data_IF_945947338068
#
_entry.id   IF_945947338068
#
_cell.length_a   1.000
_cell.length_b   1.000
_cell.length_c   1.000
_cell.angle_alpha   90.00
_cell.angle_beta   90.00
_cell.angle_gamma   90.00
#
_symmetry.space_group_name_H-M   'P 1'
#
loop_
_entity.id
_entity.type
_entity.pdbx_description
1 polymer ?
#
# COMPACT_ATOMS: atom_id res chain seq x y z
N UNK A 1 -8.09 50.33 -40.45
CA UNK A 1 -7.54 51.09 -39.30
C UNK A 1 -7.34 49.72 -37.95
N UNK A 2 -5.50 49.58 -38.57
CA UNK A 2 -4.73 50.24 -37.50
C UNK A 2 -4.62 49.67 -36.22
N UNK A 3 -4.08 49.00 -35.58
CA UNK A 3 -3.42 49.05 -34.27
C UNK A 3 -3.39 49.43 -32.86
N UNK A 4 -3.02 49.20 -31.84
CA UNK A 4 -2.24 48.17 -31.41
C UNK A 4 -2.85 47.15 -30.51
N UNK A 5 -1.65 46.47 -30.13
CA UNK A 5 -0.81 45.22 -28.89
C UNK A 5 -0.59 45.89 -27.93
N UNK A 6 -0.52 45.27 -26.45
CA UNK A 6 0.58 45.65 -26.16
C UNK A 6 1.50 44.19 -25.64
N UNK A 7 2.40 44.17 -25.74
CA UNK A 7 3.68 43.40 -25.60
C UNK A 7 3.71 43.14 -23.76
N UNK A 8 4.44 41.54 -23.82
CA UNK A 8 5.60 41.14 -22.98
C UNK A 8 6.00 41.69 -21.99
N UNK A 9 5.83 41.23 -20.56
CA UNK A 9 6.42 41.13 -19.51
C UNK A 9 7.19 39.85 -19.04
N UNK A 10 8.66 39.54 -19.50
CA UNK A 10 9.27 37.88 -18.70
C UNK A 10 9.54 39.06 -17.61
N UNK A 11 9.27 37.66 -16.27
CA UNK A 11 9.99 38.02 -15.25
C UNK A 11 10.73 36.57 -15.30
N UNK A 12 12.07 36.69 -14.58
CA UNK A 12 12.79 36.20 -14.20
C UNK A 12 13.39 36.05 -12.54
N UNK A 13 13.67 35.16 -12.28
CA UNK A 13 14.00 34.96 -10.68
C UNK A 13 12.98 34.30 -10.11
N UNK A 14 13.42 33.34 -8.45
CA UNK A 14 14.83 33.27 -7.87
C UNK A 14 14.47 32.36 -7.72
N UNK A 15 15.81 31.37 -7.60
CA UNK A 15 16.01 29.69 -7.09
C UNK A 15 16.53 30.37 -5.38
N UNK A 16 15.70 29.77 -4.42
CA UNK A 16 15.80 29.97 -3.41
C UNK A 16 16.59 28.49 -2.65
N UNK A 17 17.67 28.46 -2.58
CA UNK A 17 18.58 27.49 -2.07
C UNK A 17 18.26 27.70 -0.82
N UNK A 18 16.98 26.56 0.14
CA UNK A 18 17.59 26.14 1.74
C UNK A 18 18.09 25.50 2.03
N UNK A 19 19.47 25.76 2.87
CA UNK A 19 20.51 24.72 3.56
C UNK A 19 19.58 24.44 4.91
N UNK A 20 19.44 23.41 5.43
CA UNK A 20 18.64 22.54 6.49
C UNK A 20 19.78 22.11 7.27
N UNK A 21 20.02 22.72 8.05
CA UNK A 21 21.20 22.46 9.65
C UNK A 21 20.75 21.25 10.20
N UNK A 22 21.68 20.59 10.43
CA UNK A 22 21.38 19.29 11.18
C UNK A 22 21.82 19.23 12.56
N UNK A 23 20.74 19.27 13.54
CA UNK A 23 20.78 19.17 14.71
C UNK A 23 20.71 17.90 15.45
N UNK A 24 22.00 17.70 15.87
CA UNK A 24 22.21 16.20 16.40
C UNK A 24 21.80 16.12 17.96
N UNK A 25 21.01 15.63 18.18
CA UNK A 25 20.33 15.62 19.83
C UNK A 25 20.70 14.21 20.19
N UNK A 26 21.53 14.22 20.66
CA UNK A 26 22.20 12.95 21.52
C UNK A 26 21.42 12.98 23.05
N UNK A 27 20.46 11.68 23.17
CA UNK A 27 20.18 11.47 24.69
C UNK A 27 20.82 10.14 25.20
N UNK A 28 21.64 10.95 26.06
CA UNK A 28 21.94 10.03 27.24
C UNK A 28 21.45 9.30 28.23
N UNK A 29 21.36 8.13 27.89
CA UNK A 29 20.40 7.51 29.28
C UNK A 29 21.13 6.28 29.74
N UNK A 30 21.18 6.69 31.23
CA UNK A 30 21.91 6.53 32.12
C UNK A 30 21.60 4.93 32.55
N UNK A 31 22.34 3.94 32.86
CA UNK A 31 21.80 2.83 33.20
C UNK A 31 21.41 2.40 34.64
N UNK A 32 20.10 1.96 34.64
CA UNK A 32 19.98 1.48 36.31
C UNK A 32 19.26 0.26 35.95
N UNK A 33 19.76 -0.88 36.24
CA UNK A 33 19.63 -2.06 36.64
C UNK A 33 18.34 -2.18 38.06
N UNK A 34 17.44 -3.04 38.23
CA UNK A 34 17.22 -3.53 39.19
C UNK A 34 17.22 -4.98 39.29
N UNK A 35 17.46 -5.50 40.64
CA UNK A 35 18.02 -6.76 40.72
C UNK A 35 17.08 -7.84 41.36
N UNK A 36 17.31 -9.13 40.78
CA UNK A 36 16.53 -9.79 41.40
C UNK A 36 15.51 -9.83 42.86
N UNK A 37 14.50 -10.81 42.40
CA UNK A 37 13.49 -11.33 43.42
C UNK A 37 13.24 -12.83 42.35
N UNK A 38 13.47 -13.82 44.00
CA UNK A 38 13.25 -14.92 43.60
C UNK A 38 12.21 -15.26 43.77
N UNK A 39 11.32 -16.04 43.35
CA UNK A 39 10.07 -17.00 43.67
C UNK A 39 9.99 -18.17 42.54
N UNK A 40 10.35 -19.50 43.11
CA UNK A 40 10.14 -21.09 43.19
C UNK A 40 8.48 -21.40 43.04
N UNK A 41 7.85 -21.47 41.70
CA UNK A 41 7.05 -22.55 42.09
C UNK A 41 7.22 -23.43 41.05
N UNK A 42 7.07 -24.63 41.34
CA UNK A 42 7.27 -26.31 40.67
C UNK A 42 5.93 -26.45 40.30
N UNK A 43 6.10 -26.97 39.67
CA UNK A 43 5.06 -28.32 38.53
C UNK A 43 4.98 -28.29 37.37
N UNK A 44 5.46 -29.51 36.49
CA UNK A 44 5.12 -30.70 35.84
C UNK A 44 4.63 -30.40 34.27
N UNK A 45 5.25 -31.03 33.40
CA UNK A 45 5.69 -31.93 32.27
C UNK A 45 6.71 -32.39 32.03
N UNK A 46 7.06 -33.66 31.76
CA UNK A 46 7.38 -33.97 30.95
C UNK A 46 7.28 -34.02 29.55
N UNK A 47 8.44 -33.53 28.57
CA UNK A 47 8.49 -33.99 27.20
C UNK A 47 10.16 -34.13 26.62
N UNK A 48 10.38 -35.16 26.24
CA UNK A 48 11.40 -35.60 25.61
C UNK A 48 12.32 -34.37 24.45
N UNK A 49 13.24 -34.15 24.72
CA UNK A 49 13.86 -34.00 23.49
C UNK A 49 15.05 -34.73 22.97
N UNK A 50 15.34 -35.54 22.11
CA UNK A 50 16.77 -35.99 21.35
C UNK A 50 16.92 -34.84 20.49
N UNK A 51 18.11 -34.79 21.02
CA UNK A 51 19.04 -33.83 20.07
C UNK A 51 19.69 -34.01 18.89
N UNK A 52 19.00 -33.74 18.01
CA UNK A 52 20.70 -33.90 16.61
C UNK A 52 20.51 -32.05 16.02
N UNK A 53 21.99 -31.93 16.08
CA UNK A 53 21.99 -29.98 15.73
C UNK A 53 22.07 -30.06 14.72
N UNK A 54 21.53 -28.73 14.29
CA UNK A 54 22.17 -28.16 13.65
C UNK A 54 22.16 -26.72 14.25
N UNK A 55 23.47 -26.18 14.35
CA UNK A 55 23.52 -24.80 14.98
C UNK A 55 23.04 -23.51 13.90
N UNK A 56 22.18 -23.81 13.30
CA UNK A 56 21.74 -22.60 12.64
C UNK A 56 20.56 -21.45 13.07
N UNK A 57 20.99 -21.13 14.32
CA UNK A 57 20.18 -20.68 15.69
C UNK A 57 20.41 -18.87 15.82
N UNK A 58 21.16 -18.36 15.28
CA UNK A 58 21.17 -17.04 15.63
C UNK A 58 20.78 -16.30 14.32
N UNK A 59 20.84 -16.37 13.21
CA UNK A 59 19.94 -15.57 11.88
C UNK A 59 18.63 -15.80 12.03
N UNK A 60 18.08 -16.72 12.61
CA UNK A 60 16.45 -16.84 12.57
C UNK A 60 15.79 -16.06 13.72
N UNK A 61 16.63 -16.24 14.63
CA UNK A 61 16.04 -15.45 15.98
C UNK A 61 15.89 -14.38 15.88
N UNK A 62 16.98 -13.49 15.02
CA UNK A 62 16.88 -11.69 14.52
C UNK A 62 15.86 -11.49 13.40
N UNK A 63 15.75 -12.76 12.72
CA UNK A 63 14.86 -12.02 11.56
C UNK A 63 13.30 -12.10 11.99
N UNK A 64 13.29 -13.27 12.74
CA UNK A 64 11.83 -13.67 13.92
C UNK A 64 11.43 -12.69 14.41
N UNK A 65 12.38 -11.97 14.86
CA UNK A 65 12.65 -10.40 15.95
C UNK A 65 12.19 -9.12 14.88
N UNK A 66 12.50 -9.25 13.91
CA UNK A 66 12.58 -8.08 12.86
C UNK A 66 11.04 -8.35 11.80
N UNK A 67 10.49 -9.53 11.94
CA UNK A 67 9.39 -10.15 11.47
C UNK A 67 8.58 -9.46 12.41
N UNK A 68 8.68 -9.97 13.71
CA UNK A 68 7.33 -9.48 14.77
C UNK A 68 7.46 -8.09 14.96
N UNK A 69 8.50 -7.40 14.72
CA UNK A 69 8.68 -6.13 15.05
C UNK A 69 7.83 -5.21 13.81
N UNK A 70 8.32 -5.54 12.37
CA UNK A 70 7.16 -5.37 11.12
C UNK A 70 5.99 -5.42 11.04
N UNK A 71 5.52 -6.69 11.98
CA UNK A 71 4.04 -6.99 11.78
C UNK A 71 3.17 -6.34 12.69
N UNK A 72 4.00 -5.98 14.05
CA UNK A 72 3.58 -4.74 14.86
C UNK A 72 3.20 -2.98 14.17
N UNK A 73 4.24 -2.76 13.47
CA UNK A 73 3.88 -1.71 12.11
C UNK A 73 2.65 -1.62 11.87
N UNK A 74 2.65 -2.88 10.78
CA UNK A 74 1.41 -3.31 10.18
C UNK A 74 0.22 -3.15 10.76
N UNK A 75 0.29 -3.82 12.09
CA UNK A 75 -0.91 -3.60 12.70
C UNK A 75 -1.42 -2.65 13.40
N UNK A 76 -0.53 -1.73 13.40
CA UNK A 76 -0.62 0.17 13.83
C UNK A 76 -1.55 0.82 12.14
N UNK A 77 -0.57 0.33 11.63
CA UNK A 77 -1.09 1.20 9.71
C UNK A 77 -2.28 0.63 9.29
N UNK A 78 -2.54 -0.73 9.77
CA UNK A 78 -3.90 -1.29 9.03
C UNK A 78 -5.07 -0.69 9.96
N UNK A 79 -4.49 -0.46 11.47
CA UNK A 79 -5.85 0.04 12.11
C UNK A 79 -6.67 1.64 11.61
N UNK A 80 -8.24 1.44 11.51
CA UNK A 80 -8.97 2.47 10.81
C UNK A 80 -8.76 4.20 11.06
N UNK A 81 -8.15 4.22 12.46
CA UNK A 81 -7.74 5.49 12.26
C UNK A 81 -6.45 6.27 12.22
N UNK A 82 -6.02 5.12 11.05
CA UNK A 82 -4.30 5.51 10.20
C UNK A 82 -4.04 4.81 9.14
N UNK A 83 -5.09 4.07 8.67
CA UNK A 83 -4.69 3.99 7.31
C UNK A 83 -5.33 4.83 6.33
N UNK A 84 -6.29 5.31 6.66
CA UNK A 84 -6.34 6.74 5.79
C UNK A 84 -5.39 7.47 5.75
N UNK A 85 -5.39 8.57 6.74
CA UNK A 85 -4.64 9.52 6.83
C UNK A 85 -3.16 9.00 6.12
N UNK A 86 -2.92 7.93 6.45
CA UNK A 86 -1.40 7.60 6.09
C UNK A 86 -1.08 7.11 4.84
N UNK A 87 -2.00 6.51 4.27
CA UNK A 87 -2.35 6.93 2.50
C UNK A 87 -2.19 7.97 1.98
N UNK A 88 -3.20 8.70 2.36
CA UNK A 88 -3.04 10.05 1.95
C UNK A 88 -1.89 11.18 2.00
N UNK A 89 -0.76 10.58 3.46
CA UNK A 89 0.66 11.22 3.56
C UNK A 89 1.24 10.71 2.48
N UNK A 90 0.99 9.34 2.33
CA UNK A 90 2.37 8.70 1.52
C UNK A 90 1.77 9.53 0.05
N UNK A 91 1.26 9.41 -0.55
CA UNK A 91 0.60 9.94 -1.53
C UNK A 91 0.92 11.33 -2.26
N UNK A 92 1.04 12.17 -1.13
CA UNK A 92 1.97 13.48 -0.87
C UNK A 92 2.86 13.71 -0.84
N UNK A 93 3.81 12.83 -0.74
CA UNK A 93 5.27 12.59 -0.34
C UNK A 93 5.91 11.68 -1.52
N UNK A 94 5.17 10.81 -2.16
CA UNK A 94 5.75 9.76 -2.92
C UNK A 94 4.97 9.77 -4.31
N UNK A 95 5.20 10.83 -5.08
CA UNK A 95 4.04 10.69 -6.40
C UNK A 95 4.10 9.72 -7.27
N UNK A 96 5.39 8.78 -7.16
CA UNK A 96 5.34 7.87 -7.95
C UNK A 96 5.05 6.61 -7.67
N UNK A 97 3.95 6.83 -6.08
CA UNK A 97 3.26 5.31 -5.51
C UNK A 97 1.88 5.37 -6.39
N UNK A 98 1.70 4.27 -6.87
CA UNK A 98 0.73 3.45 -7.39
C UNK A 98 -0.57 3.57 -6.65
N UNK A 99 -1.56 3.69 -7.06
CA UNK A 99 -3.04 3.69 -6.32
C UNK A 99 -3.42 1.91 -7.09
N UNK A 100 -3.45 1.45 -6.31
CA UNK A 100 -3.03 -0.08 -6.78
C UNK A 100 -5.47 -0.69 -6.89
N UNK A 101 -6.17 -0.67 -7.35
CA UNK A 101 -7.25 -1.00 -7.25
C UNK A 101 -7.76 -2.31 -7.45
N UNK A 102 -8.18 -3.06 -6.62
CA UNK A 102 -8.35 -4.39 -6.84
C UNK A 102 -9.55 -4.74 -7.37
N UNK A 103 -9.76 -5.72 -8.43
CA UNK A 103 -10.67 -6.53 -9.21
C UNK A 103 -11.48 -7.40 -8.20
N UNK A 104 -12.99 -7.63 -8.88
CA UNK A 104 -13.86 -7.85 -8.37
C UNK A 104 -15.25 -8.79 -9.46
N UNK A 105 -15.06 -10.11 -9.03
CA UNK A 105 -15.98 -10.93 -10.37
C UNK A 105 -17.29 -9.98 -10.31
N UNK A 106 -17.54 -9.89 -11.41
CA UNK A 106 -18.34 -9.31 -12.44
C UNK A 106 -19.81 -10.35 -12.57
N UNK A 107 -20.79 -9.44 -12.17
CA UNK A 107 -22.32 -10.53 -12.48
C UNK A 107 -22.37 -11.26 -13.66
N UNK A 108 -23.42 -11.40 -13.82
CA UNK A 108 -23.73 -12.84 -15.01
C UNK A 108 -23.91 -11.96 -15.95
N UNK A 109 -24.37 -11.10 -15.91
CA UNK A 109 -24.56 -9.92 -17.16
C UNK A 109 -23.94 -9.03 -17.46
N UNK A 110 -22.46 -9.37 -16.71
CA UNK A 110 -21.00 -8.26 -17.05
C UNK A 110 -21.31 -7.31 -15.89
N UNK A 111 -22.43 -6.68 -15.41
CA UNK A 111 -22.40 -5.79 -14.61
C UNK A 111 -20.90 -5.97 -13.49
N UNK A 112 -20.84 -4.43 -12.92
CA UNK A 112 -20.24 -3.80 -11.63
C UNK A 112 -20.95 -4.78 -10.82
N UNK A 113 -20.72 -5.38 -9.72
CA UNK A 113 -20.79 -5.73 -8.73
C UNK A 113 -20.70 -4.58 -7.10
N UNK A 114 -21.67 -4.29 -6.44
CA UNK A 114 -21.74 -3.49 -5.49
C UNK A 114 -20.22 -2.59 -4.73
N UNK A 115 -19.14 -4.29 -4.15
CA UNK A 115 -18.29 -4.46 -3.80
C UNK A 115 -16.89 -3.52 -4.90
N UNK A 116 -17.48 -3.77 -6.60
CA UNK A 116 -16.61 -3.44 -7.38
C UNK A 116 -17.14 -1.48 -7.01
N UNK A 117 -17.93 -1.43 -7.47
CA UNK A 117 -18.87 0.17 -7.20
C UNK A 117 -17.75 0.74 -6.12
N UNK A 118 -18.36 0.68 -4.60
CA UNK A 118 -17.59 1.08 -3.92
C UNK A 118 -16.04 1.43 -4.23
N UNK A 119 -15.31 0.40 -4.14
CA UNK A 119 -13.62 0.37 -4.87
C UNK A 119 -13.60 1.51 -5.52
N UNK A 120 -14.27 1.83 -6.69
CA UNK A 120 -13.77 3.03 -7.74
C UNK A 120 -14.33 4.24 -7.07
N UNK A 121 -15.69 4.11 -6.31
CA UNK A 121 -15.71 5.68 -5.66
C UNK A 121 -14.75 5.89 -4.48
N UNK A 122 -14.44 4.94 -3.68
CA UNK A 122 -13.34 5.00 -2.86
C UNK A 122 -11.66 5.62 -3.98
N UNK A 123 -11.60 5.04 -4.96
CA UNK A 123 -10.35 5.12 -5.50
C UNK A 123 -10.53 6.82 -6.02
N UNK A 124 -11.65 6.99 -6.69
CA UNK A 124 -11.45 8.53 -7.10
C UNK A 124 -11.90 9.26 -6.11
N UNK A 125 -12.00 9.42 -5.00
CA UNK A 125 -12.16 10.56 -4.15
C UNK A 125 -10.90 10.84 -3.45
N UNK A 126 -10.32 9.50 -3.66
CA UNK A 126 -8.54 9.64 -2.83
C UNK A 126 -7.59 10.11 -4.06
N UNK A 127 -8.02 10.25 -5.46
CA UNK A 127 -7.15 10.49 -6.52
C UNK A 127 -7.65 11.46 -6.82
N UNK A 128 -8.98 12.00 -6.69
CA UNK A 128 -9.43 13.61 -6.34
C UNK A 128 -8.42 14.67 -5.97
N UNK A 129 -7.36 13.74 -4.38
CA UNK A 129 -6.42 15.37 -4.21
C UNK A 129 -5.33 14.38 -4.35
N UNK A 130 -5.41 13.43 -5.11
CA UNK A 130 -3.31 13.24 -5.76
C UNK A 130 -3.62 12.83 -7.44
N UNK A 131 -3.50 13.73 -7.89
CA UNK A 131 -3.82 13.91 -9.45
C UNK A 131 -2.86 13.21 -10.39
N UNK A 132 -1.27 13.58 -9.35
CA UNK A 132 0.06 13.00 -9.81
C UNK A 132 0.30 11.21 -9.82
N UNK A 133 -0.58 10.72 -8.75
CA UNK A 133 -0.46 9.25 -8.43
C UNK A 133 -0.50 8.43 -9.95
N UNK A 134 0.08 7.44 -10.22
CA UNK A 134 -0.45 6.37 -11.10
C UNK A 134 -1.47 5.57 -10.47
N UNK A 135 -2.22 4.94 -11.88
CA UNK A 135 -3.60 3.98 -11.36
C UNK A 135 -2.76 2.79 -11.57
N UNK A 136 -3.20 1.59 -10.65
CA UNK A 136 -3.19 0.34 -11.20
C UNK A 136 -4.34 -0.76 -11.10
N UNK A 137 -4.54 -0.69 -12.18
CA UNK A 137 -6.19 -1.83 -12.35
C UNK A 137 -5.78 -2.81 -12.80
N UNK A 138 -6.36 -4.37 -11.82
CA UNK A 138 -6.14 -5.42 -11.81
C UNK A 138 -6.74 -6.07 -11.82
N UNK A 139 -7.01 -6.86 -12.56
CA UNK A 139 -8.42 -8.06 -12.39
C UNK A 139 -8.64 -8.67 -14.23
N UNK A 140 -8.46 -10.13 -14.29
CA UNK A 140 -8.70 -10.76 -15.59
C UNK A 140 -10.46 -10.77 -15.83
N UNK A 141 -10.63 -11.87 -17.03
CA UNK A 141 -11.38 -12.00 -17.43
C UNK A 141 -12.45 -12.78 -16.21
N UNK A 142 -13.86 -12.36 -15.98
CA UNK A 142 -14.60 -13.17 -15.44
C UNK A 142 -15.31 -14.20 -15.64
N UNK A 143 -15.81 -14.20 -17.34
CA UNK A 143 -15.90 -15.34 -18.41
C UNK A 143 -15.91 -14.83 -19.86
N UNK A 144 -15.91 -15.49 -20.59
CA UNK A 144 -15.80 -15.64 -22.07
C UNK A 144 -16.57 -14.42 -22.63
N UNK A 145 -17.78 -14.25 -21.80
CA UNK A 145 -18.41 -13.48 -22.99
C UNK A 145 -18.62 -11.97 -22.22
N UNK A 146 -17.58 -11.72 -21.06
CA UNK A 146 -16.84 -10.60 -20.48
C UNK A 146 -15.92 -9.86 -20.88
N UNK A 147 -15.92 -8.57 -20.50
CA UNK A 147 -14.70 -7.88 -20.21
C UNK A 147 -14.15 -8.28 -19.11
N UNK A 148 -12.61 -7.98 -19.28
CA UNK A 148 -12.03 -7.91 -17.92
C UNK A 148 -12.17 -7.52 -16.89
N UNK A 149 -12.34 -7.68 -15.63
CA UNK A 149 -12.44 -6.49 -14.39
C UNK A 149 -11.87 -5.57 -14.58
N UNK A 150 -10.01 -5.40 -15.30
CA UNK A 150 -9.56 -4.26 -15.53
C UNK A 150 -10.06 -3.11 -16.28
N UNK A 151 -10.46 -3.70 -17.33
CA UNK A 151 -11.46 -2.97 -18.64
C UNK A 151 -12.47 -2.04 -17.89
N UNK A 152 -13.46 -3.00 -17.12
CA UNK A 152 -14.66 -2.47 -16.71
C UNK A 152 -13.85 -1.38 -15.28
N UNK A 153 -12.97 -1.35 -15.07
CA UNK A 153 -12.50 -0.30 -13.78
C UNK A 153 -11.97 0.30 -14.27
N UNK A 154 -11.60 0.63 -15.94
CA UNK A 154 -10.85 1.92 -16.26
C UNK A 154 -12.17 2.59 -16.98
N UNK A 155 -12.60 1.97 -17.56
CA UNK A 155 -13.68 2.55 -17.94
C UNK A 155 -15.03 3.50 -17.06
N UNK A 156 -14.76 2.78 -16.01
CA UNK A 156 -15.48 3.23 -15.02
C UNK A 156 -14.55 4.45 -14.28
N UNK A 157 -13.67 4.57 -14.05
CA UNK A 157 -12.65 5.49 -13.44
C UNK A 157 -12.30 6.82 -14.75
N UNK A 158 -12.44 6.52 -15.90
CA UNK A 158 -12.76 7.73 -16.97
C UNK A 158 -13.83 7.69 -16.75
N UNK A 159 -15.05 7.61 -16.62
CA UNK A 159 -16.76 8.10 -16.47
C UNK A 159 -16.99 9.04 -15.28
N UNK A 160 -15.82 8.80 -14.27
CA UNK A 160 -15.77 9.75 -13.22
C UNK A 160 -14.82 10.83 -12.89
N UNK A 161 -13.95 10.81 -14.06
CA UNK A 161 -13.16 11.99 -14.83
C UNK A 161 -11.96 12.06 -13.56
N UNK A 162 -10.94 10.77 -13.96
CA UNK A 162 -10.34 10.46 -12.95
C UNK A 162 -9.48 10.86 -14.07
N UNK A 163 -8.32 12.10 -14.24
CA UNK A 163 -7.22 12.06 -15.05
C UNK A 163 -5.98 11.52 -15.08
N UNK A 164 -5.73 10.67 -14.12
CA UNK A 164 -4.52 9.98 -13.66
C UNK A 164 -3.87 8.67 -14.72
N UNK A 165 -2.78 8.73 -14.66
CA UNK A 165 -1.74 7.52 -15.51
C UNK A 165 -2.63 6.55 -15.28
N UNK A 166 -3.46 6.12 -16.13
CA UNK A 166 -3.75 4.78 -15.89
C UNK A 166 -3.38 3.03 -16.27
N UNK A 167 -2.86 2.33 -15.48
CA UNK A 167 -1.91 1.32 -15.74
C UNK A 167 -3.06 -0.12 -16.13
N UNK A 168 -3.29 -0.45 -16.89
CA UNK A 168 -3.65 -1.76 -17.36
C UNK A 168 -3.49 -3.34 -17.37
N UNK A 169 -3.93 -3.86 -16.00
CA UNK A 169 -3.61 -5.21 -16.16
C UNK A 169 -4.82 -6.33 -15.88
N UNK A 170 -4.46 -7.26 -17.00
CA UNK A 170 -6.20 -7.91 -17.18
C UNK A 170 -5.56 -9.59 -17.25
N UNK A 171 -4.69 -9.87 -16.76
CA UNK A 171 -4.12 -11.58 -16.39
C UNK A 171 -4.77 -11.92 -15.60
N UNK A 172 -4.70 -11.55 -14.30
CA UNK A 172 -5.03 -11.83 -13.05
C UNK A 172 -6.10 -12.42 -12.62
N UNK A 173 -6.75 -13.26 -11.93
CA UNK A 173 -7.51 -14.62 -11.95
C UNK A 173 -7.76 -14.75 -10.34
N UNK A 174 -7.24 -14.18 -9.39
CA UNK A 174 -6.82 -14.16 -8.05
C UNK A 174 -5.95 -13.09 -7.14
N UNK A 175 -5.78 -13.26 -6.19
CA UNK A 175 -5.21 -12.31 -5.49
C UNK A 175 -3.75 -12.28 -5.06
N UNK A 176 -3.14 -13.65 -5.38
CA UNK A 176 -2.02 -13.68 -5.71
C UNK A 176 -1.31 -13.66 -7.09
N UNK A 177 -2.27 -13.97 -7.74
CA UNK A 177 -2.11 -13.07 -9.83
C UNK A 177 -1.80 -11.62 -9.55
N UNK A 178 -2.92 -10.89 -8.89
CA UNK A 178 -3.17 -9.87 -8.96
C UNK A 178 -1.50 -9.18 -8.19
N UNK A 179 -1.01 -9.53 -7.31
CA UNK A 179 0.42 -8.90 -6.65
C UNK A 179 1.49 -9.36 -7.55
N UNK A 180 1.41 -10.60 -8.51
CA UNK A 180 2.55 -11.58 -8.84
C UNK A 180 2.95 -9.79 -10.48
N UNK A 181 1.63 -9.51 -10.97
CA UNK A 181 1.36 -9.09 -12.09
C UNK A 181 1.83 -7.90 -12.21
N UNK A 182 1.46 -6.80 -10.70
CA UNK A 182 1.90 -5.51 -10.50
C UNK A 182 3.48 -5.53 -9.73
N UNK A 183 3.48 -6.28 -9.23
CA UNK A 183 4.72 -6.28 -8.52
C UNK A 183 6.22 -5.88 -9.07
N UNK A 184 6.33 -6.25 -9.92
CA UNK A 184 7.04 -5.28 -11.10
C UNK A 184 6.97 -3.78 -11.29
N UNK A 185 6.18 -3.27 -11.62
CA UNK A 185 5.21 -2.54 -11.87
C UNK A 185 5.39 -1.31 -10.76
N UNK A 186 5.05 -1.85 -9.50
CA UNK A 186 5.27 -1.15 -8.54
C UNK A 186 6.46 -0.93 -8.18
N UNK A 187 7.81 -1.95 -8.13
CA UNK A 187 9.34 -1.62 -8.07
C UNK A 187 9.59 -0.98 -8.48
N UNK A 188 9.26 -0.89 -9.91
CA UNK A 188 10.12 0.24 -10.67
C UNK A 188 10.12 1.75 -10.16
N UNK A 189 8.43 1.72 -9.31
CA UNK A 189 8.15 2.99 -8.53
C UNK A 189 8.45 3.15 -7.57
N UNK A 190 9.25 2.94 -7.34
CA UNK A 190 10.00 2.65 -5.56
C UNK A 190 9.02 1.69 -4.68
N UNK A 191 8.10 0.81 -5.05
CA UNK A 191 8.23 -0.27 -4.26
C UNK A 191 6.96 -0.13 -3.33
N UNK A 192 6.49 1.11 -2.98
CA UNK A 192 5.20 1.06 -2.42
C UNK A 192 3.73 1.39 -3.23
N UNK A 193 2.86 1.07 -2.62
CA UNK A 193 1.48 1.16 -3.40
C UNK A 193 0.39 1.41 -1.78
N UNK A 194 -0.34 1.78 -2.70
CA UNK A 194 -1.69 2.26 -1.67
C UNK A 194 -2.43 0.93 -2.58
N UNK A 195 -3.16 0.21 -2.32
CA UNK A 195 -3.80 -0.81 -1.86
C UNK A 195 -5.71 -0.42 -1.99
N UNK A 196 -6.37 0.11 -2.88
CA UNK A 196 -8.07 0.07 -2.89
C UNK A 196 -8.33 -1.28 -2.88
N UNK A 197 -9.64 -1.66 -1.47
CA UNK A 197 -9.79 -3.04 -1.69
C UNK A 197 -11.43 -3.06 -0.29
N UNK A 198 -11.62 -3.98 -0.55
CA UNK A 198 -12.81 -4.28 0.33
C UNK A 198 -12.86 -5.14 1.58
N UNK A 199 -13.29 -4.77 2.60
CA UNK A 199 -14.03 -5.76 4.17
C UNK A 199 -14.41 -7.04 3.03
N UNK A 200 -14.06 -8.24 4.01
CA UNK A 200 -13.11 -7.86 5.34
C UNK A 200 -11.92 -8.44 4.57
N UNK A 201 -11.74 -8.35 3.30
CA UNK A 201 -10.47 -9.55 2.70
C UNK A 201 -9.33 -8.58 2.33
N UNK A 202 -9.47 -6.98 2.82
CA UNK A 202 -8.17 -6.18 2.81
C UNK A 202 -7.30 -6.55 3.21
N UNK A 203 -6.65 -7.10 4.75
CA UNK A 203 -5.93 -7.98 5.25
C UNK A 203 -5.30 -8.69 4.52
N UNK A 204 -5.73 -9.65 3.44
CA UNK A 204 -5.12 -10.94 2.69
C UNK A 204 -4.42 -9.94 2.06
N UNK A 205 -5.37 -8.85 1.03
CA UNK A 205 -4.43 -8.97 0.22
C UNK A 205 -3.41 -8.16 0.57
N UNK A 206 -2.92 -7.36 1.35
CA UNK A 206 -2.02 -6.29 1.89
C UNK A 206 -1.08 -7.62 2.60
N UNK A 207 -1.16 -8.57 2.79
CA UNK A 207 -0.31 -9.58 3.25
C UNK A 207 0.23 -10.40 1.99
N UNK A 208 -0.28 -10.24 1.09
CA UNK A 208 0.13 -11.33 0.03
C UNK A 208 1.20 -9.75 -0.91
N UNK A 209 0.78 -8.84 -1.05
CA UNK A 209 1.88 -7.34 -1.32
C UNK A 209 3.15 -7.78 -1.03
N UNK A 210 2.90 -7.54 0.80
CA UNK A 210 3.60 -7.40 1.84
C UNK A 210 4.79 -8.53 1.72
N UNK A 211 4.15 -9.92 1.91
CA UNK A 211 4.58 -10.79 1.27
C UNK A 211 5.59 -10.97 -0.04
N UNK A 212 5.25 -10.53 -1.10
CA UNK A 212 6.26 -10.08 -2.49
C UNK A 212 6.88 -8.94 -2.05
N UNK A 213 7.11 -7.96 -0.74
CA UNK A 213 8.72 -7.45 -0.58
C UNK A 213 7.82 -5.78 -0.55
N UNK A 214 6.71 -5.84 -0.92
CA UNK A 214 6.33 -4.62 -1.27
C UNK A 214 5.82 -3.69 0.05
N UNK A 215 5.79 -2.55 -0.05
CA UNK A 215 5.33 -1.40 1.39
C UNK A 215 4.10 -1.11 0.72
N UNK A 216 3.15 -2.19 0.80
CA UNK A 216 1.85 -2.20 0.57
C UNK A 216 0.78 -1.55 1.88
N UNK A 217 0.08 -0.08 1.96
CA UNK A 217 -1.11 0.35 2.97
C UNK A 217 -2.67 0.17 2.18
N UNK A 218 -3.38 0.05 2.70
CA UNK A 218 -4.41 -0.26 2.73
C UNK A 218 -5.59 0.84 2.71
N UNK A 219 -6.31 1.40 1.66
CA UNK A 219 -7.03 2.43 1.55
C UNK A 219 -8.31 1.89 1.04
N UNK A 220 -9.60 2.07 2.13
CA UNK A 220 -10.84 1.41 1.93
C UNK A 220 -11.93 2.49 2.30
N UNK A 221 -12.84 2.58 0.93
CA UNK A 221 -13.88 3.97 1.11
C UNK A 221 -14.98 3.26 1.65
N UNK A 222 -15.79 3.79 2.66
CA UNK A 222 -17.42 3.66 2.52
C UNK A 222 -17.12 3.05 4.07
N UNK A 223 -18.34 3.47 5.26
CA UNK A 223 -17.90 2.75 6.50
C UNK A 223 -18.56 1.39 6.27
N UNK A 224 -17.89 0.53 6.65
CA UNK A 224 -19.01 -1.08 6.72
C UNK A 224 -20.03 -0.89 7.21
#
# INVERSE_FOLDING_TARGET
>A
MSFPSPSSTRKRGCRLTAAVLACSLTVGVTTTTPALADSSSSLGSSGSVSGSGAVSGSVSVVDDLVAAAKQQVYNITDSEFVRTPLAHSILRHIDTAPVVILGAQLQEDCSTPQVLTDRLHAAATLLAEHPENPVIVTGGQTREDCPSEAAVMKDALTDMVVDNEIILEEEAGNTLQNVKYTAETITERGGTAIVVTSDPHYLRALKNYRDAGLRAFGYVGGRG
#
